data_IF_341265243585
#
_entry.id   IF_341265243585
#
_cell.length_a   1.000
_cell.length_b   1.000
_cell.length_c   1.000
_cell.angle_alpha   90.00
_cell.angle_beta   90.00
_cell.angle_gamma   90.00
#
_symmetry.space_group_name_H-M   'P 1'
#
loop_
_entity.id
_entity.type
_entity.pdbx_description
1 polymer ?
#
# COMPACT_ATOMS: atom_id res chain seq x y z
N UNK A 1 18.31 -13.48 -18.20
CA UNK A 1 17.96 -12.43 -17.35
C UNK A 1 16.03 -12.63 -17.12
N UNK A 2 15.96 -11.83 -18.12
CA UNK A 2 14.11 -11.61 -18.15
C UNK A 2 13.01 -12.78 -18.05
N UNK A 3 13.76 -14.49 -18.41
CA UNK A 3 13.29 -15.60 -17.73
C UNK A 3 13.53 -16.07 -16.33
N UNK A 4 13.97 -15.37 -15.62
CA UNK A 4 13.98 -15.53 -14.01
C UNK A 4 13.08 -14.60 -13.24
N UNK A 5 13.10 -13.04 -14.12
CA UNK A 5 11.76 -12.23 -13.89
C UNK A 5 10.76 -13.00 -13.49
N UNK A 6 9.81 -13.80 -14.06
CA UNK A 6 8.72 -14.38 -13.63
C UNK A 6 9.13 -15.43 -12.38
N UNK A 7 9.59 -16.21 -12.23
CA UNK A 7 10.17 -16.93 -11.35
C UNK A 7 10.29 -16.26 -9.97
N UNK A 8 11.02 -15.29 -9.58
CA UNK A 8 11.63 -14.44 -8.88
C UNK A 8 10.52 -13.36 -8.42
N UNK A 9 9.54 -12.90 -8.86
CA UNK A 9 8.41 -12.24 -8.94
C UNK A 9 7.40 -13.29 -7.86
N UNK A 10 7.11 -14.44 -8.50
CA UNK A 10 6.30 -15.32 -7.97
C UNK A 10 6.77 -15.53 -6.69
N UNK A 11 7.93 -16.11 -6.42
CA UNK A 11 8.69 -16.01 -4.66
C UNK A 11 8.30 -15.32 -3.86
N UNK A 12 8.37 -13.62 -4.59
CA UNK A 12 8.42 -12.75 -3.57
C UNK A 12 7.14 -12.23 -3.18
N UNK A 13 6.44 -12.71 -4.07
CA UNK A 13 4.69 -12.65 -4.17
C UNK A 13 4.05 -13.61 -3.40
N UNK A 14 4.62 -14.67 -3.26
CA UNK A 14 4.25 -15.86 -2.13
C UNK A 14 4.78 -15.46 -0.68
N UNK A 15 6.12 -15.10 -0.40
CA UNK A 15 6.44 -14.58 0.99
C UNK A 15 5.72 -13.60 1.35
N UNK A 16 5.02 -12.23 0.24
CA UNK A 16 4.49 -11.19 0.83
C UNK A 16 3.18 -11.70 1.36
N UNK A 17 2.43 -12.18 0.44
CA UNK A 17 0.81 -12.98 0.75
C UNK A 17 1.05 -13.44 2.24
N UNK A 18 2.17 -14.56 2.46
CA UNK A 18 2.12 -15.21 3.73
C UNK A 18 2.60 -14.05 4.83
N UNK A 19 3.04 -12.99 4.60
CA UNK A 19 3.39 -11.98 5.57
C UNK A 19 1.69 -10.89 5.67
N UNK A 20 1.30 -10.36 4.85
CA UNK A 20 0.24 -9.63 4.54
C UNK A 20 -0.80 -10.59 5.35
N UNK A 21 -1.04 -11.81 5.40
CA UNK A 21 -1.91 -12.88 6.78
C UNK A 21 -1.60 -12.39 7.75
N UNK A 22 -0.13 -12.52 8.25
CA UNK A 22 -0.28 -12.16 9.89
C UNK A 22 -0.83 -10.96 10.28
N UNK A 23 -1.19 -10.21 9.62
CA UNK A 23 -1.48 -8.95 10.32
C UNK A 23 -0.54 -8.14 10.86
N UNK A 24 0.93 -8.32 10.95
CA UNK A 24 1.91 -7.92 11.49
C UNK A 24 3.08 -7.21 10.34
N UNK A 25 3.40 -6.25 11.01
CA UNK A 25 4.45 -5.19 10.23
C UNK A 25 5.74 -5.73 11.04
N UNK A 26 5.78 -6.71 11.68
CA UNK A 26 7.08 -7.32 12.85
C UNK A 26 8.16 -7.39 11.60
N UNK A 27 10.02 -7.39 11.75
CA UNK A 27 10.84 -8.28 11.45
C UNK A 27 10.83 -9.07 11.50
N UNK A 28 10.58 -9.53 12.88
CA UNK A 28 10.90 -10.81 13.42
C UNK A 28 9.96 -11.50 12.32
N UNK A 29 8.52 -11.35 12.59
CA UNK A 29 7.54 -12.13 11.88
C UNK A 29 7.75 -13.14 9.91
N UNK A 30 8.76 -11.27 9.71
CA UNK A 30 8.93 -11.54 8.19
C UNK A 30 10.21 -12.27 8.39
N UNK A 31 11.32 -12.74 9.73
CA UNK A 31 12.77 -13.11 9.40
C UNK A 31 12.26 -14.51 9.70
N UNK A 32 10.70 -14.83 9.91
CA UNK A 32 10.28 -16.01 10.34
C UNK A 32 9.87 -17.02 8.61
N UNK A 33 9.13 -16.30 8.20
CA UNK A 33 8.59 -16.55 7.00
C UNK A 33 9.53 -16.86 6.05
N UNK A 34 11.04 -15.99 6.13
CA UNK A 34 12.12 -15.88 5.16
C UNK A 34 13.08 -17.24 5.74
N UNK A 35 12.79 -17.78 6.57
CA UNK A 35 13.59 -18.89 7.15
C UNK A 35 12.73 -20.13 6.74
N UNK A 36 11.49 -20.23 7.06
CA UNK A 36 10.37 -21.53 6.49
C UNK A 36 10.45 -21.71 4.96
N UNK A 37 10.59 -20.58 4.08
CA UNK A 37 10.41 -20.84 2.64
C UNK A 37 11.93 -20.79 2.43
N UNK A 38 12.81 -20.91 3.24
CA UNK A 38 14.42 -21.36 3.02
C UNK A 38 14.80 -20.07 1.68
N UNK A 39 14.40 -18.87 2.20
CA UNK A 39 14.44 -17.79 0.50
C UNK A 39 16.00 -17.45 0.13
N UNK A 40 16.88 -17.59 1.67
CA UNK A 40 18.23 -17.30 1.27
C UNK A 40 18.60 -18.27 -0.17
N UNK A 41 17.88 -19.09 -0.50
CA UNK A 41 18.55 -20.08 -1.63
C UNK A 41 18.10 -19.93 -3.16
N UNK A 42 17.10 -18.41 -2.86
CA UNK A 42 17.14 -18.10 -4.36
C UNK A 42 18.53 -17.40 -5.10
N UNK A 43 19.89 -17.29 -4.32
CA UNK A 43 20.94 -17.12 -4.93
C UNK A 43 21.59 -18.18 -4.93
N UNK A 44 21.29 -19.59 -5.26
CA UNK A 44 21.87 -21.13 -5.47
C UNK A 44 22.57 -21.18 -6.74
N UNK A 45 21.72 -20.49 -7.98
CA UNK A 45 21.80 -21.29 -9.33
C UNK A 45 21.63 -20.38 -10.37
N UNK A 46 22.45 -18.88 -9.90
CA UNK A 46 22.86 -17.84 -10.74
C UNK A 46 24.23 -18.36 -11.67
N UNK A 47 24.09 -18.57 -12.78
CA UNK A 47 25.31 -18.17 -13.53
C UNK A 47 25.97 -16.55 -13.59
N UNK A 48 24.91 -15.72 -13.58
CA UNK A 48 25.41 -14.68 -13.71
C UNK A 48 24.84 -14.25 -12.53
N UNK A 49 25.67 -14.52 -11.31
CA UNK A 49 25.54 -13.95 -9.77
C UNK A 49 25.22 -12.08 -9.72
N UNK A 50 25.65 -11.41 -10.32
CA UNK A 50 25.87 -10.04 -10.02
C UNK A 50 24.46 -9.65 -10.88
N UNK A 51 23.93 -10.03 -12.13
CA UNK A 51 23.16 -9.75 -13.11
C UNK A 51 21.93 -10.48 -12.19
N UNK A 52 21.82 -11.22 -11.57
CA UNK A 52 20.69 -12.32 -10.80
C UNK A 52 20.31 -11.42 -9.64
N UNK A 53 21.35 -10.83 -8.96
CA UNK A 53 21.23 -9.92 -7.62
C UNK A 53 20.61 -8.91 -7.91
N UNK A 54 20.70 -7.97 -9.17
CA UNK A 54 20.61 -6.91 -9.65
C UNK A 54 18.75 -7.04 -9.78
N UNK A 55 18.59 -8.26 -10.68
CA UNK A 55 16.93 -8.09 -10.51
C UNK A 55 15.85 -8.92 -9.51
N UNK A 56 16.73 -9.59 -8.70
CA UNK A 56 15.83 -9.50 -7.41
C UNK A 56 15.57 -8.59 -6.22
N UNK A 57 16.46 -7.60 -6.45
CA UNK A 57 16.92 -5.73 -6.06
C UNK A 57 15.37 -5.13 -6.91
N UNK A 58 15.69 -5.13 -7.82
CA UNK A 58 14.87 -4.34 -8.78
C UNK A 58 13.09 -4.91 -8.59
N UNK A 59 13.56 -6.45 -8.67
CA UNK A 59 11.64 -7.12 -8.41
C UNK A 59 11.52 -6.65 -6.42
N UNK A 60 11.98 -6.53 -5.95
CA UNK A 60 11.52 -5.89 -4.09
C UNK A 60 11.71 -4.84 -4.44
N UNK A 61 12.39 -4.11 -4.83
CA UNK A 61 12.19 -2.18 -5.30
C UNK A 61 10.67 -1.88 -5.45
N UNK A 62 10.08 -2.98 -6.58
CA UNK A 62 8.36 -2.70 -7.02
C UNK A 62 7.45 -2.76 -5.54
N UNK A 63 7.46 -3.57 -4.84
CA UNK A 63 7.02 -4.42 -3.62
C UNK A 63 7.14 -2.58 -2.58
N UNK A 64 7.69 -2.21 -2.58
CA UNK A 64 8.50 -1.14 -1.73
C UNK A 64 7.86 0.40 -1.86
N UNK A 65 7.38 0.65 -3.09
CA UNK A 65 6.86 1.98 -3.73
C UNK A 65 5.41 1.90 -3.82
N UNK A 66 4.41 2.70 -3.82
CA UNK A 66 3.05 3.02 -3.73
C UNK A 66 3.02 2.28 -5.45
N UNK A 67 1.80 1.59 -5.47
CA UNK A 67 0.70 1.81 -4.87
C UNK A 67 0.16 0.88 -3.75
N UNK A 68 1.25 0.26 -3.31
CA UNK A 68 1.19 -1.20 -2.27
C UNK A 68 0.58 -0.35 -0.80
N UNK A 69 -0.04 -1.59 -0.40
CA UNK A 69 -0.41 -0.98 1.17
C UNK A 69 0.93 -0.76 2.20
N UNK A 70 0.66 -0.15 3.12
CA UNK A 70 1.30 0.02 3.95
C UNK A 70 2.72 -1.29 4.78
N UNK A 71 1.85 -2.12 4.54
CA UNK A 71 2.30 -3.81 4.91
C UNK A 71 3.04 -4.17 3.91
N UNK A 72 2.91 -4.08 2.88
CA UNK A 72 3.52 -4.81 1.81
C UNK A 72 4.87 -3.59 1.63
N UNK A 73 4.63 -2.87 1.45
CA UNK A 73 5.78 -1.36 1.21
C UNK A 73 6.81 -2.29 2.15
N UNK A 74 6.36 -2.31 3.73
CA UNK A 74 7.25 -2.87 4.75
C UNK A 74 7.58 -4.13 4.18
N UNK A 75 6.90 -5.11 4.05
CA UNK A 75 7.29 -6.25 2.97
C UNK A 75 8.52 -6.36 2.45
N UNK A 76 8.31 -5.55 1.36
CA UNK A 76 9.68 -4.86 0.18
C UNK A 76 10.87 -4.69 0.61
N UNK A 77 10.76 -3.60 1.86
CA UNK A 77 11.62 -2.72 2.46
C UNK A 77 12.36 -4.16 3.41
N UNK A 78 11.97 -5.09 3.73
CA UNK A 78 12.54 -6.72 4.18
C UNK A 78 12.87 -7.30 3.51
N UNK A 79 12.26 -6.91 2.70
CA UNK A 79 12.85 -8.09 1.47
C UNK A 79 14.56 -7.25 0.59
N UNK A 80 14.25 -5.86 0.56
CA UNK A 80 15.83 -5.08 -0.03
C UNK A 80 16.56 -5.55 1.05
N UNK A 81 16.30 -5.38 2.65
CA UNK A 81 17.40 -5.34 3.42
C UNK A 81 17.76 -6.95 3.41
N UNK A 82 17.25 -8.14 3.35
CA UNK A 82 17.29 -9.47 3.16
C UNK A 82 17.88 -9.75 1.93
N UNK A 83 17.74 -9.31 0.88
CA UNK A 83 18.73 -9.43 -0.47
C UNK A 83 20.01 -8.91 -0.16
N UNK A 84 20.16 -7.64 -0.47
CA UNK A 84 21.10 -6.77 0.09
C UNK A 84 21.95 -7.73 0.99
N UNK A 85 21.42 -8.42 2.11
CA UNK A 85 23.20 -9.18 3.01
C UNK A 85 23.36 -10.11 2.59
N UNK A 86 22.25 -10.98 1.60
CA UNK A 86 22.30 -12.61 1.45
C UNK A 86 22.99 -12.78 0.18
N UNK A 87 23.03 -11.96 -0.86
CA UNK A 87 23.54 -11.71 -1.98
C UNK A 87 24.78 -12.35 -1.95
N UNK A 88 25.70 -12.77 -3.04
CA UNK A 88 26.93 -13.95 -3.05
C UNK A 88 27.79 -12.78 -3.96
N UNK A 89 27.84 -11.40 -4.12
CA UNK A 89 28.55 -10.93 -5.05
C UNK A 89 29.21 -10.12 -3.83
N UNK A 90 30.22 -9.25 -4.85
CA UNK A 90 31.48 -8.91 -3.99
C UNK A 90 32.08 -8.21 -4.84
N UNK A 91 32.25 -6.50 -5.32
CA UNK A 91 31.52 -5.96 -4.07
C UNK A 91 30.04 -6.55 -4.05
N UNK A 92 29.31 -5.97 -2.83
CA UNK A 92 27.52 -6.18 -3.25
C UNK A 92 26.94 -5.29 -4.49
N UNK A 93 26.03 -5.81 -4.53
CA UNK A 93 25.02 -4.90 -5.77
C UNK A 93 24.33 -4.05 -4.73
N UNK A 94 24.05 -2.87 -5.16
CA UNK A 94 23.32 -1.74 -4.74
C UNK A 94 21.99 -1.52 -5.15
N UNK A 95 21.01 -1.34 -4.46
CA UNK A 95 19.80 -0.97 -4.51
C UNK A 95 19.77 0.30 -5.45
N UNK A 96 18.77 -0.23 -6.69
CA UNK A 96 18.65 1.33 -7.82
C UNK A 96 17.27 2.63 -7.07
N UNK A 97 18.02 3.56 -6.41
CA UNK A 97 16.77 3.87 -5.75
C UNK A 97 16.41 5.24 -7.23
N UNK A 98 15.27 5.52 -7.56
CA UNK A 98 14.84 6.60 -8.73
C UNK A 98 15.18 7.99 -8.21
N UNK A 99 15.49 8.91 -7.90
CA UNK A 99 15.71 10.35 -7.49
C UNK A 99 14.21 10.54 -7.56
N UNK A 100 13.37 10.40 -8.34
CA UNK A 100 11.79 10.86 -8.22
C UNK A 100 11.00 10.23 -7.08
N UNK A 101 11.16 9.40 -6.25
CA UNK A 101 10.83 7.81 -5.78
C UNK A 101 11.10 8.79 -4.06
N UNK A 102 12.42 9.27 -3.97
CA UNK A 102 12.86 9.60 -2.69
C UNK A 102 12.03 10.53 -2.03
N UNK A 103 11.30 11.34 -2.46
CA UNK A 103 9.64 11.57 -1.54
C UNK A 103 9.06 10.79 -1.07
N UNK A 104 9.26 9.69 -1.73
CA UNK A 104 7.74 8.96 -1.39
C UNK A 104 8.76 7.73 -0.27
N UNK A 105 9.78 7.61 -0.23
CA UNK A 105 11.13 7.02 0.83
C UNK A 105 10.80 7.59 2.05
N UNK A 106 10.97 8.90 2.21
CA UNK A 106 10.58 9.72 2.71
C UNK A 106 9.70 9.70 3.54
N UNK A 107 8.49 10.21 3.05
CA UNK A 107 7.07 9.75 3.57
C UNK A 107 7.20 8.61 4.06
N UNK A 108 7.16 7.33 3.67
CA UNK A 108 6.85 6.13 4.22
C UNK A 108 7.89 6.31 6.01
N UNK A 109 9.51 6.40 5.72
CA UNK A 109 9.95 6.50 6.77
C UNK A 109 9.44 7.48 7.98
N UNK A 110 8.50 8.71 7.62
CA UNK A 110 7.78 8.94 8.61
C UNK A 110 6.64 9.05 8.86
N UNK A 111 5.59 8.10 8.04
CA UNK A 111 5.16 7.38 8.21
C UNK A 111 4.94 6.19 9.60
N UNK A 112 6.55 5.05 9.48
CA UNK A 112 6.79 4.16 10.45
C UNK A 112 7.37 4.62 11.69
N UNK A 113 7.66 5.90 11.48
CA UNK A 113 8.08 6.48 12.74
C UNK A 113 6.84 7.21 13.63
N UNK A 114 5.59 7.55 13.13
CA UNK A 114 4.68 8.07 13.63
C UNK A 114 3.51 6.90 13.67
N UNK A 115 3.65 5.50 13.38
CA UNK A 115 3.03 4.42 13.99
C UNK A 115 3.74 3.81 14.99
N UNK A 116 4.97 4.24 15.16
CA UNK A 116 5.95 3.26 16.64
C UNK A 116 6.70 2.35 15.57
N UNK A 117 6.86 1.72 13.93
CA UNK A 117 7.44 0.71 13.31
C UNK A 117 8.81 0.79 13.95
N UNK A 118 9.47 1.04 14.85
CA UNK A 118 11.25 1.23 15.18
C UNK A 118 11.45 0.25 13.90
N UNK A 119 11.70 -1.04 14.05
CA UNK A 119 12.06 -2.17 13.20
C UNK A 119 12.17 -1.54 11.36
N UNK A 120 11.12 -0.75 11.37
CA UNK A 120 10.97 -0.30 9.81
C UNK A 120 12.52 0.56 9.77
N UNK A 121 12.18 1.75 10.57
CA UNK A 121 12.67 2.92 10.61
C UNK A 121 14.68 2.29 10.27
N UNK A 122 14.99 1.67 11.60
CA UNK A 122 16.10 1.03 11.55
C UNK A 122 16.26 0.29 9.96
N UNK A 123 15.65 -0.87 10.12
CA UNK A 123 16.54 -1.44 8.67
C UNK A 123 16.63 -0.23 7.73
N UNK A 124 15.68 0.53 7.44
CA UNK A 124 15.79 1.66 6.53
C UNK A 124 17.20 2.74 6.84
N UNK A 125 17.14 3.37 7.93
CA UNK A 125 18.65 3.87 8.89
C UNK A 125 20.11 2.68 8.35
N UNK A 126 19.63 1.46 8.56
CA UNK A 126 20.97 0.55 8.22
C UNK A 126 21.56 0.17 6.79
N UNK A 127 20.63 0.08 6.06
CA UNK A 127 20.59 0.32 4.59
C UNK A 127 21.75 1.36 3.92
N UNK A 128 21.32 2.62 4.42
CA UNK A 128 21.52 4.00 4.39
C UNK A 128 22.85 4.08 4.63
N UNK A 129 23.17 3.58 6.03
CA UNK A 129 24.28 3.84 6.93
C UNK A 129 25.15 2.40 6.24
N UNK A 130 25.18 1.50 5.33
CA UNK A 130 26.03 0.29 4.39
C UNK A 130 25.84 1.01 3.00
N UNK A 131 25.67 2.55 3.17
CA UNK A 131 25.81 2.98 1.27
C UNK A 131 24.85 1.63 0.23
N UNK A 132 23.93 1.22 0.92
CA UNK A 132 23.01 -0.28 -0.15
C UNK A 132 22.27 0.64 -1.75
N UNK A 133 22.03 1.74 -1.02
CA UNK A 133 21.37 2.67 -2.38
C UNK A 133 21.85 3.50 -3.21
N UNK A 134 21.94 3.09 -4.15
CA UNK A 134 22.31 3.90 -5.68
C UNK A 134 21.42 5.02 -6.19
N UNK A 135 21.77 6.03 -6.05
CA UNK A 135 20.51 7.14 -6.69
C UNK A 135 20.83 6.93 -8.23
N UNK A 136 19.61 6.84 -9.18
CA UNK A 136 19.76 6.90 -10.82
C UNK A 136 18.47 7.99 -11.17
N UNK A 137 18.44 7.70 -12.16
CA UNK A 137 17.27 8.48 -12.95
C UNK A 137 16.33 7.61 -13.21
N UNK A 138 15.94 6.33 -13.09
CA UNK A 138 15.61 5.12 -13.67
C UNK A 138 15.73 4.03 -12.18
N UNK A 139 14.63 3.15 -11.76
CA UNK A 139 15.07 2.40 -10.39
C UNK A 139 15.20 1.22 -11.97
N UNK A 140 14.85 0.99 -12.59
CA UNK A 140 15.16 -0.02 -13.46
C UNK A 140 16.04 -0.08 -14.62
N UNK A 141 17.37 -0.67 -14.70
CA UNK A 141 18.15 -0.58 -16.45
C UNK A 141 17.11 -0.65 -17.82
N UNK A 142 17.13 -0.11 -18.52
CA UNK A 142 17.04 0.28 -19.58
C UNK A 142 17.75 -0.22 -20.59
N UNK A 143 16.44 -1.37 -21.27
CA UNK A 143 17.49 -1.57 -22.54
C UNK A 143 16.81 -1.58 -24.11
N UNK A 144 17.82 -1.11 -24.83
CA UNK A 144 16.68 -0.74 -26.31
C UNK A 144 16.06 -2.23 -27.04
N UNK A 145 14.84 -1.96 -26.79
CA UNK A 145 14.19 -3.07 -27.29
C UNK A 145 13.80 -2.73 -28.73
N UNK A 146 13.42 -3.31 -30.19
CA UNK A 146 13.18 -3.07 -31.10
C UNK A 146 11.94 -3.65 -31.44
N UNK A 147 11.38 -4.30 -30.20
CA UNK A 147 9.50 -5.05 -30.34
C UNK A 147 9.27 -4.18 -28.97
N UNK A 148 8.45 -2.51 -28.84
CA UNK A 148 7.52 -2.07 -28.18
C UNK A 148 6.24 -3.29 -28.05
N UNK A 149 6.93 -4.28 -26.99
CA UNK A 149 5.30 -4.96 -26.06
C UNK A 149 5.30 -3.92 -24.96
N UNK A 150 4.13 -2.71 -24.94
CA UNK A 150 4.01 -1.96 -23.92
C UNK A 150 3.07 -3.57 -23.03
N UNK A 151 3.84 -4.06 -22.49
CA UNK A 151 2.99 -5.18 -21.15
C UNK A 151 3.39 -3.96 -20.13
N UNK A 152 2.21 -3.70 -19.70
CA UNK A 152 1.98 -2.87 -18.28
C UNK A 152 2.60 -4.16 -17.49
N UNK A 153 3.31 -3.49 -16.81
CA UNK A 153 3.68 -4.38 -15.14
C UNK A 153 2.47 -4.55 -14.39
N UNK A 154 1.95 -6.47 -15.00
CA UNK A 154 0.52 -6.33 -13.63
C UNK A 154 1.18 -6.24 -12.61
N UNK A 155 0.62 -5.72 -11.74
CA UNK A 155 0.61 -5.32 -10.23
C UNK A 155 -0.10 -6.10 -9.38
N UNK A 156 0.59 -6.97 -8.53
CA UNK A 156 -0.50 -7.92 -7.56
C UNK A 156 -1.79 -6.98 -7.20
N UNK A 157 -3.07 -6.84 -7.70
CA UNK A 157 -4.19 -6.21 -6.94
C UNK A 157 -4.57 -6.27 -5.54
N UNK A 158 -4.16 -7.62 -4.70
CA UNK A 158 -4.33 -7.63 -3.48
C UNK A 158 -3.27 -7.41 -2.84
N UNK A 159 -2.37 -6.76 -3.21
CA UNK A 159 -1.31 -5.73 -2.55
C UNK A 159 -1.54 -4.48 -2.43
N UNK A 160 -1.87 -4.04 -3.48
CA UNK A 160 -2.53 -2.53 -3.23
C UNK A 160 -3.42 -1.89 -2.65
N UNK A 161 -3.02 -0.67 -1.64
CA UNK A 161 -3.79 -0.38 -0.73
C UNK A 161 -5.14 0.04 -1.66
N UNK A 162 -6.05 -0.01 -1.43
CA UNK A 162 -7.34 -0.36 -1.61
C UNK A 162 -7.96 1.13 -1.13
N UNK A 163 -8.19 2.23 -2.48
CA UNK A 163 -8.54 3.38 -2.02
C UNK A 163 -9.80 3.06 -1.15
N UNK A 164 -9.97 3.86 -0.41
CA UNK A 164 -11.15 4.04 0.68
C UNK A 164 -12.24 3.23 -0.19
N UNK A 165 -13.34 2.94 0.16
CA UNK A 165 -14.40 2.72 -0.93
C UNK A 165 -15.47 2.70 0.25
N UNK A 166 -15.94 3.94 0.73
CA UNK A 166 -17.02 4.62 1.07
C UNK A 166 -18.37 3.43 0.63
N UNK A 167 -18.33 3.07 -0.40
CA UNK A 167 -19.20 2.30 -0.63
C UNK A 167 -20.01 0.43 -0.19
N UNK A 168 -17.91 0.35 0.14
CA UNK A 168 -18.21 -1.19 0.74
C UNK A 168 -18.37 -1.19 2.12
N UNK A 169 -18.30 0.15 2.68
CA UNK A 169 -18.52 0.74 4.51
C UNK A 169 -20.22 1.03 4.05
N UNK A 170 -20.70 1.31 3.27
CA UNK A 170 -22.26 1.96 3.65
C UNK A 170 -22.84 1.30 2.48
N UNK A 171 -23.03 0.06 2.53
CA UNK A 171 -24.23 -0.99 1.75
C UNK A 171 -25.45 -0.81 2.24
N UNK A 172 -26.00 -1.04 1.50
CA UNK A 172 -27.81 -1.18 1.56
C UNK A 172 -28.01 -1.42 3.22
N UNK A 173 -27.74 -2.47 3.38
CA UNK A 173 -28.00 -2.73 4.63
C UNK A 173 -27.78 -2.14 5.55
N UNK A 174 -26.27 -1.76 5.52
CA UNK A 174 -26.04 -0.51 6.91
C UNK A 174 -26.97 1.04 6.67
N UNK A 175 -27.04 1.26 5.49
CA UNK A 175 -28.19 2.52 5.42
C UNK A 175 -29.06 2.45 6.20
N UNK A 176 -30.23 0.94 5.67
CA UNK A 176 -31.47 0.40 6.28
C UNK A 176 -31.63 0.79 7.99
N UNK A 177 -30.01 0.02 8.56
CA UNK A 177 -29.83 0.35 9.85
C UNK A 177 -30.01 1.45 10.44
N UNK A 178 -28.98 2.30 9.78
CA UNK A 178 -28.86 3.75 10.01
C UNK A 178 -30.34 4.48 10.14
N UNK A 179 -30.84 4.00 8.97
CA UNK A 179 -32.41 4.90 8.95
C UNK A 179 -33.09 4.50 10.14
N UNK A 180 -33.44 3.41 10.83
CA UNK A 180 -33.84 2.69 11.26
C UNK A 180 -33.35 3.09 12.97
N UNK A 181 -31.80 3.16 13.42
CA UNK A 181 -31.55 3.80 14.39
C UNK A 181 -31.75 5.00 14.81
N UNK A 182 -32.17 6.01 13.40
CA UNK A 182 -32.21 7.47 13.59
C UNK A 182 -34.01 7.57 13.71
N UNK A 183 -34.60 6.65 12.86
CA UNK A 183 -35.98 7.02 13.28
C UNK A 183 -36.60 6.47 14.80
N UNK A 184 -36.02 5.22 15.11
CA UNK A 184 -36.00 4.93 16.63
C UNK A 184 -35.49 6.24 17.40
N UNK A 185 -34.11 6.88 17.19
CA UNK A 185 -33.71 8.15 17.86
C UNK A 185 -34.98 9.27 18.29
N UNK A 186 -35.48 9.83 16.98
CA UNK A 186 -36.45 10.66 16.89
C UNK A 186 -37.62 10.08 17.48
N UNK A 187 -38.04 9.43 17.29
CA UNK A 187 -39.37 8.88 18.05
C UNK A 187 -39.22 9.18 19.24
N UNK A 188 -37.78 8.38 20.19
CA UNK A 188 -37.70 8.05 21.68
C UNK A 188 -37.90 9.47 21.92
N UNK A 189 -36.83 10.46 21.23
CA UNK A 189 -36.33 11.54 21.55
C UNK A 189 -37.71 12.72 21.74
N UNK A 190 -38.52 12.48 20.82
CA UNK A 190 -39.81 13.07 20.43
C UNK A 190 -40.82 13.25 21.79
N UNK A 191 -40.67 11.72 22.15
CA UNK A 191 -41.86 11.37 23.26
C UNK A 191 -41.33 11.55 24.82
N UNK A 192 -39.84 11.76 24.86
CA UNK A 192 -39.31 12.71 26.38
C UNK A 192 -39.67 13.09 25.94
N UNK A 193 -39.53 14.50 25.11
CA UNK A 193 -39.42 15.98 25.12
C UNK A 193 -41.32 16.53 25.00
N UNK A 194 -42.20 15.15 25.10
CA UNK A 194 -43.50 15.65 25.06
C UNK A 194 -43.23 15.54 26.80
N UNK A 195 -43.17 14.99 27.25
CA UNK A 195 -43.01 14.62 29.14
C UNK A 195 -42.28 16.15 29.76
N UNK A 196 -41.86 16.45 28.98
CA UNK A 196 -40.64 17.74 30.03
C UNK A 196 -41.08 18.61 29.37
N UNK A 197 -41.07 20.18 30.45
CA UNK A 197 -41.11 21.19 29.69
C UNK A 197 -40.51 22.37 28.47
N UNK A 198 -40.96 23.64 28.32
CA UNK A 198 -40.77 24.18 26.93
C UNK A 198 -39.06 24.00 26.42
N UNK A 199 -38.16 23.78 27.22
CA UNK A 199 -36.53 23.66 27.23
C UNK A 199 -36.41 22.12 26.20
N UNK A 200 -37.01 21.24 26.00
CA UNK A 200 -37.07 20.11 26.02
C UNK A 200 -36.90 20.24 24.33
N UNK A 201 -38.15 20.88 24.06
CA UNK A 201 -39.00 21.50 22.39
C UNK A 201 -37.17 21.69 21.59
N UNK A 202 -36.75 22.22 21.66
CA UNK A 202 -35.35 22.98 21.09
C UNK A 202 -34.71 21.92 21.20
N UNK A 203 -34.39 21.00 21.90
CA UNK A 203 -33.46 20.24 21.36
C UNK A 203 -33.91 19.21 20.46
N UNK A 204 -35.60 18.88 19.88
CA UNK A 204 -35.71 18.17 19.32
C UNK A 204 -35.51 18.83 17.91
N UNK A 205 -35.08 20.12 18.01
CA UNK A 205 -35.33 20.89 15.98
C UNK A 205 -34.07 20.42 16.23
N UNK A 206 -33.06 20.45 16.90
CA UNK A 206 -31.02 20.07 16.61
C UNK A 206 -31.26 18.86 15.70
N UNK A 207 -32.43 17.72 15.72
CA UNK A 207 -32.15 16.65 15.18
C UNK A 207 -32.09 16.97 13.69
N UNK A 208 -31.03 16.83 12.72
CA UNK A 208 -31.14 17.00 10.99
C UNK A 208 -31.60 16.13 10.53
N UNK A 209 -32.67 15.82 9.62
CA UNK A 209 -33.68 15.03 9.42
C UNK A 209 -32.49 14.58 7.71
N UNK A 210 -32.64 13.69 7.49
CA UNK A 210 -31.99 12.99 6.31
C UNK A 210 -30.39 12.49 6.45
N UNK A 211 -30.05 12.72 7.39
CA UNK A 211 -28.54 12.61 7.44
C UNK A 211 -27.99 10.99 6.62
N UNK A 212 -28.81 10.30 6.71
CA UNK A 212 -28.47 8.78 5.98
C UNK A 212 -28.00 9.34 4.46
N UNK A 213 -29.71 9.69 4.09
CA UNK A 213 -29.81 10.22 2.26
C UNK A 213 -28.13 10.82 2.52
N UNK A 214 -27.86 12.28 2.85
CA UNK A 214 -27.04 13.19 2.67
C UNK A 214 -25.64 12.30 2.85
N UNK A 215 -25.60 10.93 3.38
CA UNK A 215 -24.51 10.26 3.61
C UNK A 215 -24.45 9.28 2.11
N UNK A 216 -25.51 8.71 2.02
CA UNK A 216 -25.34 7.60 0.80
C UNK A 216 -25.35 8.72 -0.14
N UNK A 217 -25.65 9.93 -0.45
CA UNK A 217 -25.57 10.66 -1.48
C UNK A 217 -24.26 11.08 -1.65
N UNK A 218 -23.66 11.72 -0.93
CA UNK A 218 -21.75 11.67 -0.60
C UNK A 218 -21.02 10.72 -0.83
N UNK A 219 -21.58 9.59 -0.51
CA UNK A 219 -20.72 8.05 -1.01
C UNK A 219 -20.97 7.74 -2.23
N UNK A 220 -22.09 8.33 -3.05
CA UNK A 220 -22.52 8.14 -4.33
C UNK A 220 -21.39 9.17 -5.47
N UNK A 221 -21.57 10.22 -5.03
CA UNK A 221 -20.52 11.66 -5.42
C UNK A 221 -19.38 10.69 -5.73
N UNK A 222 -18.85 10.15 -4.39
CA UNK A 222 -17.34 10.20 -4.26
C UNK A 222 -17.25 8.78 -5.72
N UNK A 223 -18.02 7.67 -5.57
CA UNK A 223 -17.90 6.47 -5.97
C UNK A 223 -17.86 7.02 -7.64
N UNK A 224 -18.69 8.18 -8.48
CA UNK A 224 -19.09 8.71 -9.27
C UNK A 224 -17.73 9.66 -10.10
N UNK A 225 -17.22 9.99 -8.78
CA UNK A 225 -16.09 11.23 -9.01
C UNK A 225 -14.60 9.98 -9.63
N UNK A 226 -14.61 9.09 -8.49
CA UNK A 226 -13.71 7.77 -8.79
C UNK A 226 -13.87 7.12 -10.09
N UNK A 227 -14.89 6.49 -10.46
CA UNK A 227 -15.24 6.41 -11.61
C UNK A 227 -15.10 6.83 -12.70
N UNK A 228 -14.76 8.33 -13.02
CA UNK A 228 -14.08 9.22 -13.95
C UNK A 228 -13.03 9.12 -13.71
N UNK A 229 -12.58 8.95 -12.65
CA UNK A 229 -10.56 8.96 -12.29
C UNK A 229 -9.67 7.99 -13.48
N UNK A 230 -10.34 6.95 -12.67
CA UNK A 230 -10.12 5.87 -13.34
C UNK A 230 -10.35 5.49 -15.28
N UNK A 231 -11.11 6.20 -15.56
CA UNK A 231 -11.80 6.05 -17.12
C UNK A 231 -10.82 7.73 -18.21
N UNK A 232 -10.25 8.00 -17.37
CA UNK A 232 -9.39 9.22 -17.87
C UNK A 232 -8.01 9.26 -17.02
N UNK A 233 -6.71 8.79 -17.04
CA UNK A 233 -5.54 9.30 -16.47
C UNK A 233 -4.64 9.93 -16.87
N UNK A 234 -5.16 10.52 -17.99
CA UNK A 234 -4.38 11.80 -19.01
C UNK A 234 -4.53 13.40 -18.72
N UNK A 235 -5.64 13.48 -18.16
CA UNK A 235 -6.31 14.67 -17.97
C UNK A 235 -5.38 15.63 -16.64
N UNK A 236 -4.26 15.03 -15.98
CA UNK A 236 -3.83 15.36 -14.33
C UNK A 236 -2.02 16.00 -15.08
N UNK A 237 -2.14 16.49 -16.40
CA UNK A 237 -0.78 17.14 -16.42
C UNK A 237 -0.99 18.54 -15.90
N UNK A 238 -0.45 19.33 -15.08
CA UNK A 238 -0.04 20.34 -14.61
C UNK A 238 -1.03 21.42 -14.64
N UNK A 239 -1.73 21.86 -13.83
CA UNK A 239 -2.14 23.11 -13.89
C UNK A 239 -0.72 24.42 -13.12
N UNK A 240 -0.08 25.05 -14.32
CA UNK A 240 0.86 25.77 -13.53
C UNK A 240 0.50 27.49 -12.99
N UNK A 241 0.56 27.44 -12.01
CA UNK A 241 0.85 29.18 -11.29
C UNK A 241 2.33 28.76 -10.69
#
# INVERSE_FOLDING_TARGET
MESYRKPVKSDCEALLSRFQQTQSVRFEVFSNIWKEMKFVHIFRQSHNKRAFCRLVLDVAYCYFMPPFSFQIRVGGLYLLYSFYHCQTTSPPEQIRVALKDWEDVRNFEKESLDAQHLDVAYILQQLMTCKAFLFTAMPTLLHYSRKRTEEKPELCDEFMERPCRPQELINTQLSEEMSNIHELYKNTKASISSQMSTAAAASVSLIRGGIVLELCSAVMEFYNWQQNRVSFPHLITFNPY
#
